data_IF_776878820837
#
_entry.id   IF_776878820837
#
_cell.length_a   1.000
_cell.length_b   1.000
_cell.length_c   1.000
_cell.angle_alpha   90.00
_cell.angle_beta   90.00
_cell.angle_gamma   90.00
#
_symmetry.space_group_name_H-M   'P 1'
#
loop_
_entity.id
_entity.type
_entity.pdbx_description
1 polymer ?
#
# COMPACT_ATOMS: atom_id res chain seq x y z
N UNK A 1 -15.15 16.26 -16.49
CA UNK A 1 -15.75 15.88 -15.08
C UNK A 1 -15.79 15.30 -14.09
N UNK A 2 -16.92 15.62 -13.03
CA UNK A 2 -16.99 16.05 -11.92
C UNK A 2 -16.09 15.66 -10.85
N UNK A 3 -15.30 16.66 -10.63
CA UNK A 3 -13.83 16.35 -9.80
C UNK A 3 -14.45 15.42 -7.80
N UNK A 4 -14.76 14.60 -7.85
CA UNK A 4 -15.46 14.26 -6.64
C UNK A 4 -14.61 13.55 -5.39
N UNK A 5 -14.01 14.11 -4.51
CA UNK A 5 -13.10 13.06 -3.68
C UNK A 5 -13.21 11.59 -4.02
N UNK A 6 -13.51 10.86 -3.60
CA UNK A 6 -13.72 9.51 -4.86
C UNK A 6 -12.39 9.22 -5.90
N UNK A 7 -13.18 10.35 -6.64
CA UNK A 7 -11.95 10.02 -7.70
C UNK A 7 -10.92 10.62 -7.89
N UNK A 8 -10.52 11.41 -6.83
CA UNK A 8 -9.29 11.87 -6.74
C UNK A 8 -8.12 10.51 -5.38
N UNK A 9 -8.75 10.15 -4.50
CA UNK A 9 -8.98 8.77 -3.68
C UNK A 9 -8.15 7.49 -4.80
N UNK A 10 -9.04 7.35 -5.59
CA UNK A 10 -8.78 6.31 -7.03
C UNK A 10 -7.71 6.85 -7.80
N UNK A 11 -7.57 7.82 -8.06
CA UNK A 11 -6.30 8.71 -8.51
C UNK A 11 -5.33 8.14 -7.96
N UNK A 12 -5.30 8.68 -6.61
CA UNK A 12 -3.89 8.16 -5.50
C UNK A 12 -3.66 6.95 -5.58
N UNK A 13 -4.68 5.81 -5.68
CA UNK A 13 -4.75 4.34 -5.76
C UNK A 13 -3.59 4.08 -6.97
N UNK A 14 -4.15 4.57 -8.05
CA UNK A 14 -3.59 3.88 -9.33
C UNK A 14 -2.00 4.47 -9.39
N UNK A 15 -1.64 5.74 -8.41
CA UNK A 15 -0.32 6.25 -9.22
C UNK A 15 0.41 5.25 -7.56
N UNK A 16 -0.08 5.32 -6.75
CA UNK A 16 0.53 4.19 -5.58
C UNK A 16 0.62 2.89 -6.23
N UNK A 17 -0.09 1.94 -6.74
CA UNK A 17 0.04 0.80 -7.79
C UNK A 17 1.35 0.75 -8.84
N UNK A 18 0.73 1.82 -9.22
CA UNK A 18 2.15 2.04 -10.31
C UNK A 18 3.32 2.29 -9.88
N UNK A 19 3.72 3.20 -9.04
CA UNK A 19 4.69 3.20 -8.39
C UNK A 19 5.29 1.82 -7.66
N UNK A 20 4.51 1.29 -7.39
CA UNK A 20 4.69 -0.08 -6.35
C UNK A 20 5.15 -1.21 -7.78
N UNK A 21 4.56 -1.38 -8.27
CA UNK A 21 4.52 -2.48 -9.79
C UNK A 21 6.11 -2.20 -10.35
N UNK A 22 6.68 -0.63 -10.62
CA UNK A 22 7.33 -0.17 -11.48
C UNK A 22 8.86 -1.30 -10.66
N UNK A 23 9.15 -1.30 -9.26
CA UNK A 23 10.06 -1.88 -8.92
C UNK A 23 10.72 -3.30 -9.09
N UNK A 24 9.48 -4.47 -9.14
CA UNK A 24 9.81 -5.83 -9.84
C UNK A 24 10.15 -5.60 -10.92
N UNK A 25 9.51 -4.74 -11.98
CA UNK A 25 9.72 -4.57 -13.65
C UNK A 25 11.37 -4.39 -13.86
N UNK A 26 11.94 -3.11 -12.96
CA UNK A 26 13.16 -2.37 -12.94
C UNK A 26 13.86 -3.67 -12.31
N UNK A 27 13.49 -4.23 -11.11
CA UNK A 27 15.02 -5.73 -10.81
C UNK A 27 14.73 -6.74 -12.02
N UNK A 28 14.05 -6.87 -12.23
CA UNK A 28 14.06 -8.38 -13.84
C UNK A 28 14.20 -7.60 -14.71
N UNK A 29 14.22 -6.80 -15.50
CA UNK A 29 15.30 -5.61 -16.53
C UNK A 29 16.49 -5.99 -16.41
N UNK A 30 17.26 -5.40 -15.17
CA UNK A 30 18.19 -5.60 -14.64
C UNK A 30 18.85 -7.07 -14.82
N UNK A 31 18.37 -8.36 -14.11
CA UNK A 31 18.90 -9.26 -13.76
C UNK A 31 18.47 -10.11 -15.27
N UNK A 32 17.97 -9.50 -16.32
CA UNK A 32 17.71 -10.04 -17.79
C UNK A 32 19.01 -9.38 -18.70
N UNK A 33 19.47 -8.49 -17.81
CA UNK A 33 20.52 -8.01 -18.58
C UNK A 33 21.60 -8.47 -18.36
N UNK A 34 22.27 -8.75 -16.79
CA UNK A 34 23.16 -9.13 -16.10
C UNK A 34 23.14 -10.43 -16.40
N UNK A 35 22.09 -11.37 -17.01
CA UNK A 35 22.39 -12.75 -17.01
C UNK A 35 23.05 -12.46 -18.79
N UNK A 36 22.62 -11.43 -19.54
CA UNK A 36 23.61 -11.56 -21.04
C UNK A 36 24.76 -11.28 -21.09
N UNK A 37 25.25 -10.90 -20.02
CA UNK A 37 26.56 -10.46 -19.77
C UNK A 37 27.87 -11.81 -19.01
N UNK A 38 28.69 -11.64 -19.66
CA UNK A 38 29.76 -13.24 -19.21
C UNK A 38 30.35 -12.89 -18.00
N UNK A 39 30.27 -11.74 -17.14
CA UNK A 39 30.52 -11.17 -15.77
C UNK A 39 29.88 -9.84 -15.41
N UNK A 40 29.31 -10.29 -14.32
CA UNK A 40 28.02 -9.34 -13.83
C UNK A 40 29.03 -8.79 -12.25
N UNK A 41 28.95 -7.46 -13.01
CA UNK A 41 30.28 -6.37 -11.92
C UNK A 41 29.06 -6.18 -10.59
N UNK A 42 29.65 -6.19 -9.64
CA UNK A 42 29.48 -5.43 -8.41
C UNK A 42 28.68 -3.85 -8.49
N UNK A 43 27.55 -3.74 -7.60
CA UNK A 43 26.51 -2.13 -7.81
C UNK A 43 27.50 -1.15 -7.50
N UNK A 44 27.54 -0.36 -8.05
CA UNK A 44 28.07 1.17 -7.85
C UNK A 44 27.45 1.75 -6.77
N UNK A 45 27.70 2.60 -5.36
CA UNK A 45 26.97 3.13 -4.44
C UNK A 45 25.68 4.04 -5.06
N UNK A 46 25.58 4.71 -5.90
CA UNK A 46 24.96 5.26 -6.20
C UNK A 46 23.78 4.33 -6.84
N UNK A 47 23.80 3.42 -7.47
CA UNK A 47 23.14 2.10 -7.95
C UNK A 47 22.21 2.08 -6.36
N UNK A 48 23.20 1.58 -5.58
CA UNK A 48 22.62 1.21 -4.48
C UNK A 48 21.97 1.85 -3.28
N UNK A 49 22.43 3.05 -3.29
CA UNK A 49 21.67 4.05 -2.91
C UNK A 49 20.18 4.62 -3.28
N UNK A 50 20.06 5.02 -4.59
CA UNK A 50 18.96 4.66 -5.44
C UNK A 50 17.92 3.31 -4.89
N UNK A 51 18.57 2.30 -4.61
CA UNK A 51 17.60 0.87 -4.47
C UNK A 51 17.35 1.33 -3.12
N UNK A 52 17.92 1.89 -2.26
CA UNK A 52 17.70 2.30 -0.79
C UNK A 52 16.33 3.00 -0.78
N UNK A 53 16.47 4.31 -1.50
CA UNK A 53 15.42 5.00 -1.75
C UNK A 53 14.26 4.52 -2.07
N UNK A 54 14.12 4.03 -2.79
CA UNK A 54 12.81 3.24 -4.06
C UNK A 54 12.84 2.24 -2.79
N UNK A 55 13.08 1.58 -2.32
CA UNK A 55 12.55 0.38 -1.34
C UNK A 55 11.75 1.21 0.01
N UNK A 56 12.11 2.15 0.39
CA UNK A 56 11.73 3.10 1.48
C UNK A 56 9.98 3.63 0.71
N UNK A 57 10.36 4.26 -0.65
CA UNK A 57 9.11 4.36 -1.43
C UNK A 57 8.40 3.44 -1.57
N UNK A 58 8.49 2.46 -2.34
CA UNK A 58 7.47 0.84 -2.47
C UNK A 58 6.82 0.84 -0.71
N UNK A 59 7.65 0.71 0.22
CA UNK A 59 6.93 0.57 1.68
C UNK A 59 5.43 1.44 2.09
N UNK A 60 6.54 3.14 1.84
CA UNK A 60 5.36 4.22 1.97
C UNK A 60 4.27 3.88 0.80
N UNK A 61 4.56 3.43 -0.51
CA UNK A 61 3.18 3.68 -1.47
C UNK A 61 2.16 2.28 -1.38
N UNK A 62 2.70 1.36 -0.79
CA UNK A 62 1.97 0.28 -0.93
C UNK A 62 1.08 0.66 0.78
N UNK A 63 1.77 1.15 1.59
CA UNK A 63 0.80 1.08 2.72
C UNK A 63 -0.22 2.43 2.57
N UNK A 64 0.17 3.07 1.76
CA UNK A 64 -0.95 4.30 1.30
C UNK A 64 -2.31 3.83 0.56
N UNK A 65 -1.71 2.94 -0.82
CA UNK A 65 -2.42 2.80 -1.11
C UNK A 65 -3.85 1.54 -0.18
N UNK A 66 -3.24 1.42 0.63
CA UNK A 66 -4.51 0.47 1.33
C UNK A 66 -5.16 1.21 2.17
N UNK A 67 -4.52 2.72 3.30
CA UNK A 67 -5.24 3.71 3.75
C UNK A 67 -5.96 4.55 2.78
N UNK A 68 -5.65 4.67 1.54
CA UNK A 68 -6.54 5.13 0.88
C UNK A 68 -7.63 4.65 0.16
N UNK A 69 -7.66 2.80 0.57
CA UNK A 69 -8.48 2.00 -0.02
C UNK A 69 -9.83 2.08 1.00
N UNK A 70 -8.96 2.61 2.49
CA UNK A 70 -10.11 2.44 3.34
C UNK A 70 -10.83 3.44 3.75
N UNK A 71 -9.85 4.62 3.21
CA UNK A 71 -10.32 6.32 2.97
C UNK A 71 -11.82 6.40 2.33
N UNK A 72 -11.46 5.44 1.13
CA UNK A 72 -12.60 6.07 -0.10
C UNK A 72 -13.69 4.81 0.74
N UNK A 73 -13.29 3.77 0.83
CA UNK A 73 -15.02 2.34 1.87
C UNK A 73 -15.36 3.34 2.82
N UNK A 74 -14.88 4.37 3.94
CA UNK A 74 -15.90 4.70 4.42
C UNK A 74 -16.49 5.85 4.44
N UNK A 75 -15.71 6.88 3.58
CA UNK A 75 -16.57 7.71 2.66
C UNK A 75 -17.28 7.60 1.83
N UNK A 76 -17.41 5.89 1.23
CA UNK A 76 -18.94 5.64 0.84
C UNK A 76 -20.08 5.30 2.00
N UNK A 77 -19.58 4.42 3.22
CA UNK A 77 -20.38 4.41 4.13
C UNK A 77 -21.16 5.82 5.12
N UNK A 78 -20.22 6.40 5.00
CA UNK A 78 -20.77 8.15 5.41
C UNK A 78 -21.66 8.46 4.42
N UNK A 79 -21.36 8.34 3.02
CA UNK A 79 -22.61 9.03 2.16
C UNK A 79 -23.90 8.55 2.03
N UNK A 80 -23.86 6.92 2.39
CA UNK A 80 -25.07 6.19 2.33
C UNK A 80 -25.63 6.61 3.73
N UNK A 81 -24.82 6.65 5.15
CA UNK A 81 -25.46 6.48 6.30
C UNK A 81 -25.82 8.43 6.68
N UNK A 82 -25.30 8.98 6.28
CA UNK A 82 -25.55 10.69 6.85
C UNK A 82 -25.58 11.36 5.17
N UNK A 83 -26.98 11.47 4.37
CA UNK A 83 -26.77 11.96 3.07
C UNK A 83 -27.05 13.62 3.62
N UNK A 84 -27.20 14.21 4.48
CA UNK A 84 -27.62 15.29 4.54
C UNK A 84 -26.34 16.41 5.07
N UNK A 85 -25.26 15.34 5.95
CA UNK A 85 -23.87 15.89 6.13
C UNK A 85 -22.66 16.01 5.11
N UNK A 86 -22.89 15.10 4.25
CA UNK A 86 -22.20 14.79 3.70
C UNK A 86 -21.59 15.95 2.09
N UNK A 87 -22.00 16.88 2.24
CA UNK A 87 -21.59 18.08 1.00
C UNK A 87 -19.92 18.29 1.14
N UNK A 88 -19.84 18.40 2.29
CA UNK A 88 -18.11 18.60 2.99
C UNK A 88 -17.38 17.07 2.37
N UNK A 89 -18.14 16.02 2.85
CA UNK A 89 -16.86 14.59 2.48
C UNK A 89 -16.80 14.38 0.90
N UNK A 90 -17.91 14.51 0.19
CA UNK A 90 -17.72 14.73 -1.49
C UNK A 90 -16.96 15.78 -2.01
N UNK A 91 -16.58 16.94 -1.26
CA UNK A 91 -15.46 18.02 -1.78
C UNK A 91 -14.50 17.39 -2.54
N UNK A 92 -13.88 17.80 -3.49
CA UNK A 92 -12.40 17.44 -4.06
C UNK A 92 -11.26 17.88 -2.97
N UNK A 93 -11.46 18.92 -2.01
CA UNK A 93 -10.55 19.27 -1.30
C UNK A 93 -10.43 18.44 -0.41
N UNK A 94 -11.09 17.38 0.32
CA UNK A 94 -11.62 16.72 1.01
C UNK A 94 -10.91 15.56 0.79
N UNK A 95 -11.06 14.80 -0.35
CA UNK A 95 -10.24 14.14 -1.13
C UNK A 95 -8.88 14.29 -1.14
N UNK A 96 -8.47 15.56 -1.76
CA UNK A 96 -7.09 16.01 -1.44
C UNK A 96 -5.92 15.55 0.09
N UNK A 97 -7.20 16.00 0.92
CA UNK A 97 -6.86 16.48 2.59
C UNK A 97 -6.60 14.70 2.59
N UNK A 98 -7.25 14.11 2.37
CA UNK A 98 -7.48 12.21 2.78
C UNK A 98 -6.15 11.80 2.36
N UNK A 99 -5.67 12.07 0.83
CA UNK A 99 -4.62 11.71 -0.01
C UNK A 99 -3.44 12.15 1.14
N UNK A 100 -3.29 13.43 1.11
CA UNK A 100 -2.12 13.82 1.79
C UNK A 100 -1.84 13.59 3.38
N UNK A 101 -2.93 13.09 4.45
CA UNK A 101 -2.99 12.74 5.82
C UNK A 101 -2.81 11.05 5.64
N UNK A 102 -2.99 10.37 4.71
CA UNK A 102 -2.63 8.94 4.19
C UNK A 102 -1.10 8.72 3.59
N UNK A 103 -0.52 9.82 2.79
CA UNK A 103 0.61 9.54 2.47
C UNK A 103 1.37 10.16 3.68
N UNK A 104 1.43 11.15 4.46
CA UNK A 104 2.07 11.61 5.45
C UNK A 104 2.48 10.73 7.02
N UNK A 105 0.89 9.97 7.74
CA UNK A 105 1.20 9.20 8.10
C UNK A 105 1.88 8.02 7.74
N UNK A 106 1.60 7.76 6.25
CA UNK A 106 2.35 6.19 5.52
C UNK A 106 4.04 6.73 5.51
N UNK A 107 4.42 7.72 5.47
CA UNK A 107 5.87 8.53 5.23
C UNK A 107 6.61 8.87 6.33
N UNK A 108 6.01 8.58 7.46
CA UNK A 108 6.37 8.99 9.27
C UNK A 108 6.77 7.25 9.43
N UNK A 109 6.74 6.02 8.85
CA UNK A 109 6.34 5.02 9.17
C UNK A 109 7.62 4.33 8.27
N UNK A 110 7.87 4.70 7.45
CA UNK A 110 8.89 4.21 5.93
C UNK A 110 10.07 5.25 6.95
N UNK A 111 9.92 6.58 7.42
CA UNK A 111 11.03 7.30 7.48
C UNK A 111 11.99 6.39 8.87
N UNK A 112 11.08 5.75 9.24
CA UNK A 112 11.78 4.98 10.76
C UNK A 112 12.37 3.85 10.04
N UNK A 113 12.07 3.07 8.88
CA UNK A 113 12.59 2.32 8.34
C UNK A 113 14.06 2.77 7.85
N UNK A 114 14.09 3.66 7.28
CA UNK A 114 14.93 4.81 6.50
C UNK A 114 16.02 4.92 7.41
N UNK A 115 15.79 4.96 8.49
CA UNK A 115 16.81 5.19 9.70
C UNK A 115 17.26 4.21 10.39
N UNK A 116 16.68 3.07 10.37
CA UNK A 116 17.29 1.85 10.80
C UNK A 116 18.34 1.18 9.74
N UNK A 117 18.58 1.82 8.61
CA UNK A 117 19.49 1.14 7.66
C UNK A 117 20.41 1.79 7.38
N UNK A 118 21.60 1.53 6.82
CA UNK A 118 22.72 2.43 6.49
C UNK A 118 23.29 1.36 5.30
N UNK A 119 24.35 1.82 4.60
CA UNK A 119 25.12 1.75 3.65
C UNK A 119 26.50 1.40 3.71
N UNK A 120 26.89 0.39 4.11
CA UNK A 120 28.51 -0.36 4.42
C UNK A 120 29.18 -0.59 3.33
N UNK A 121 30.22 -0.09 3.36
CA UNK A 121 31.59 -0.45 2.52
C UNK A 121 32.03 -1.74 3.30
N UNK A 122 31.64 -2.81 2.14
CA UNK A 122 32.27 -4.57 3.07
C UNK A 122 33.75 -4.34 2.74
N UNK A 123 34.60 -4.06 1.65
CA UNK A 123 35.57 -3.91 1.40
C UNK A 123 35.39 -4.22 -0.80
N UNK A 124 37.07 -4.79 -1.05
CA UNK A 124 37.19 -4.75 -2.44
C UNK A 124 37.03 -5.83 -2.53
N UNK A 125 36.29 -6.64 -3.20
CA UNK A 125 36.50 -7.85 -3.71
C UNK A 125 37.01 -8.05 -4.93
N UNK A 126 37.88 -9.07 -5.09
CA UNK A 126 38.73 -9.63 -6.42
C UNK A 126 37.41 -10.33 -7.18
N UNK A 127 36.99 -9.90 -8.22
CA UNK A 127 36.11 -10.56 -9.04
C UNK A 127 37.05 -11.29 -9.64
N UNK A 128 36.57 -12.75 -10.22
CA UNK A 128 37.18 -13.08 -11.45
C UNK A 128 36.39 -13.26 -12.62
N UNK A 129 36.21 -11.69 -13.39
CA UNK A 129 35.75 -12.20 -14.65
C UNK A 129 36.86 -12.94 -15.47
N UNK A 130 36.06 -14.30 -16.32
CA UNK A 130 37.28 -14.86 -17.11
C UNK A 130 37.08 -14.36 -18.25
N UNK A 131 37.62 -13.32 -18.42
CA UNK A 131 37.59 -12.75 -20.00
C UNK A 131 38.42 -13.13 -20.67
N UNK A 132 38.35 -14.13 -22.02
CA UNK A 132 39.21 -15.13 -22.12
C UNK A 132 40.95 -13.81 -23.28
N UNK A 133 40.62 -12.86 -22.97
CA UNK A 133 41.38 -11.86 -23.61
C UNK A 133 42.10 -10.77 -22.62
N UNK A 134 42.07 -10.69 -21.03
CA UNK A 134 42.95 -9.95 -20.29
C UNK A 134 42.74 -10.50 -18.94
N UNK A 135 43.64 -11.56 -18.16
CA UNK A 135 43.74 -11.56 -17.08
C UNK A 135 44.04 -11.28 -15.82
N UNK A 136 43.30 -9.66 -16.03
CA UNK A 136 43.72 -8.61 -14.87
C UNK A 136 42.47 -8.70 -14.01
N UNK A 137 43.35 -9.14 -12.95
CA UNK A 137 42.40 -9.35 -11.62
C UNK A 137 41.71 -7.74 -11.30
N UNK A 138 40.39 -6.98 -11.22
CA UNK A 138 40.14 -5.96 -11.34
C UNK A 138 39.12 -6.00 -9.42
N UNK A 139 39.98 -5.09 -8.72
CA UNK A 139 39.15 -5.16 -7.51
C UNK A 139 38.26 -4.33 -8.00
N UNK A 140 37.05 -4.68 -7.67
CA UNK A 140 35.48 -3.47 -7.55
C UNK A 140 34.95 -3.13 -5.62
N UNK A 141 34.98 -2.09 -5.30
CA UNK A 141 34.24 -1.36 -4.06
C UNK A 141 32.88 -2.14 -4.01
N UNK A 142 32.58 -3.11 -2.99
CA UNK A 142 31.15 -3.15 -2.60
C UNK A 142 30.57 -2.62 -1.11
N UNK A 143 29.41 -2.53 -1.97
CA UNK A 143 28.51 -1.67 -1.13
C UNK A 143 27.24 -2.47 -0.77
N UNK A 144 26.92 -2.45 0.48
CA UNK A 144 25.93 -3.15 0.96
C UNK A 144 24.50 -2.50 1.49
N UNK A 145 23.33 -2.93 1.85
CA UNK A 145 22.60 -2.43 2.83
C UNK A 145 22.36 -2.97 3.86
N UNK A 146 22.56 -2.48 5.37
CA UNK A 146 23.35 -3.00 6.19
C UNK A 146 22.35 -2.55 7.82
N UNK A 147 22.25 -3.11 8.75
CA UNK A 147 21.26 -2.48 10.01
C UNK A 147 22.00 -1.09 10.30
N UNK A 148 21.51 0.07 10.77
CA UNK A 148 22.17 1.41 11.57
C UNK A 148 22.61 0.63 12.73
N UNK A 149 23.30 1.82 13.57
CA UNK A 149 23.64 1.69 14.74
C UNK A 149 22.43 1.92 15.73
N UNK A 150 21.57 2.77 15.24
CA UNK A 150 20.09 2.50 15.78
C UNK A 150 19.36 1.36 15.45
N UNK A 151 19.46 0.61 14.79
CA UNK A 151 19.21 -0.52 14.16
C UNK A 151 19.33 -1.48 15.31
N UNK A 152 20.87 -1.42 15.22
CA UNK A 152 21.60 -2.99 16.12
C UNK A 152 21.36 -2.06 17.95
N UNK A 153 20.74 -1.06 18.32
CA UNK A 153 20.68 -0.79 19.46
C UNK A 153 19.62 -1.56 20.77
N UNK A 154 20.71 -1.68 21.73
CA UNK A 154 19.47 -2.65 22.54
C UNK A 154 19.25 -4.07 22.16
N UNK A 155 20.04 -5.05 21.42
CA UNK A 155 19.83 -6.22 20.54
C UNK A 155 18.46 -5.98 20.05
N UNK A 156 18.75 -4.92 18.62
CA UNK A 156 17.96 -5.47 17.97
C UNK A 156 16.69 -4.49 17.89
N UNK A 157 16.29 -3.78 19.11
CA UNK A 157 15.08 -3.20 19.81
C UNK A 157 14.26 -2.81 18.97
N UNK A 158 14.91 -1.03 18.36
CA UNK A 158 14.76 -0.60 17.34
C UNK A 158 13.75 -1.49 16.14
N UNK A 159 14.90 -2.10 15.54
CA UNK A 159 13.70 -3.33 14.76
C UNK A 159 13.05 -3.88 14.78
N UNK A 160 12.98 -4.68 15.84
CA UNK A 160 11.50 -5.53 16.59
C UNK A 160 10.49 -4.30 16.65
N UNK A 161 10.62 -3.05 17.10
CA UNK A 161 9.42 -1.91 17.32
C UNK A 161 8.98 -1.80 16.01
N UNK A 162 9.79 -1.36 15.06
CA UNK A 162 9.50 -1.22 13.40
C UNK A 162 8.73 -2.55 12.79
N UNK A 163 8.98 -3.68 13.29
CA UNK A 163 8.96 -4.63 12.53
C UNK A 163 7.18 -4.97 13.06
N UNK A 164 7.03 -4.88 14.18
CA UNK A 164 5.63 -4.70 14.58
C UNK A 164 4.43 -3.83 14.33
N UNK A 165 4.99 -2.47 14.51
CA UNK A 165 4.52 -1.41 13.68
C UNK A 165 4.37 -1.55 12.50
N UNK A 166 4.94 -1.79 11.81
CA UNK A 166 5.08 -2.36 9.89
C UNK A 166 4.03 -3.76 9.78
N UNK A 167 4.07 -4.48 10.85
CA UNK A 167 2.85 -5.29 10.69
C UNK A 167 1.57 -5.27 10.91
N UNK A 168 1.47 -4.30 12.07
CA UNK A 168 -0.04 -4.07 12.44
C UNK A 168 -0.77 -3.15 11.57
N UNK A 169 0.25 -2.03 11.24
CA UNK A 169 -0.48 -1.12 10.61
C UNK A 169 -0.32 -1.27 9.05
N UNK A 170 0.19 -2.02 8.38
CA UNK A 170 0.33 -2.21 6.84
C UNK A 170 0.00 -3.28 6.59
N UNK A 171 -0.50 -4.88 7.57
CA UNK A 171 -1.05 -5.77 6.88
C UNK A 171 -2.08 -6.52 7.70
N UNK A 172 -2.05 -6.19 8.88
CA UNK A 172 -3.20 -6.52 9.73
C UNK A 172 -4.20 -6.05 9.78
N UNK A 173 -3.90 -4.27 10.03
CA UNK A 173 -5.42 -3.54 10.06
C UNK A 173 -5.91 -3.28 9.14
N UNK A 174 -5.67 -3.54 8.05
CA UNK A 174 -6.03 -3.07 6.51
C UNK A 174 -7.27 -4.46 6.18
N UNK A 175 -7.04 -5.39 6.44
CA UNK A 175 -7.43 -6.67 6.06
C UNK A 175 -8.36 -7.04 7.38
N UNK A 176 -8.45 -6.39 8.27
CA UNK A 176 -9.77 -6.53 9.44
C UNK A 176 -10.39 -4.99 9.28
N UNK A 177 -10.43 -3.87 8.96
CA UNK A 177 -10.92 -2.82 8.69
C UNK A 177 -11.74 -2.54 7.17
N UNK A 178 -10.96 -3.63 6.06
CA UNK A 178 -11.65 -3.67 4.77
C UNK A 178 -13.46 -4.22 4.74
N UNK A 179 -13.47 -5.34 5.58
CA UNK A 179 -14.11 -6.38 5.49
C UNK A 179 -15.28 -5.36 6.76
N UNK A 180 -15.05 -5.42 7.82
CA UNK A 180 -15.65 -4.37 8.36
C UNK A 180 -16.48 -3.01 7.85
N UNK A 181 -15.78 -2.47 7.33
CA UNK A 181 -15.95 -1.43 6.09
C UNK A 181 -17.14 -1.99 5.41
N UNK A 182 -16.79 -2.91 4.33
CA UNK A 182 -17.63 -3.63 3.76
C UNK A 182 -18.99 -4.54 3.90
N UNK A 183 -19.01 -5.14 5.47
CA UNK A 183 -20.49 -5.80 5.89
C UNK A 183 -21.20 -4.39 6.37
N UNK A 184 -20.83 -3.33 6.74
CA UNK A 184 -21.13 -1.80 7.31
C UNK A 184 -22.33 -1.57 6.40
N UNK A 185 -21.57 -1.23 5.28
CA UNK A 185 -21.86 -0.75 3.86
C UNK A 185 -22.97 -1.46 2.86
N UNK A 186 -22.88 -3.37 2.45
CA UNK A 186 -24.04 -4.07 2.59
C UNK A 186 -25.45 -3.82 3.27
N UNK A 187 -25.11 -3.81 4.70
CA UNK A 187 -25.83 -3.46 5.77
C UNK A 187 -26.79 -2.48 5.06
N UNK A 188 -26.46 -1.05 5.68
CA UNK A 188 -27.34 0.16 4.67
C UNK A 188 -27.67 0.33 3.43
N UNK A 189 -26.91 -0.67 2.32
CA UNK A 189 -27.59 -0.78 1.48
C UNK A 189 -28.95 -1.10 1.55
N UNK A 190 -29.01 -2.54 2.25
CA UNK A 190 -29.80 -3.46 2.59
C UNK A 190 -31.30 -2.64 3.28
N UNK A 191 -30.98 -2.04 4.12
CA UNK A 191 -31.38 -0.70 4.92
C UNK A 191 -32.53 -0.07 3.87
N UNK A 192 -31.48 0.66 3.09
CA UNK A 192 -32.26 1.37 2.20
C UNK A 192 -33.09 1.44 1.15
N UNK A 193 -32.50 -0.11 0.71
CA UNK A 193 -33.85 -1.11 -0.11
C UNK A 193 -34.95 -1.68 0.18
N UNK A 194 -35.06 -1.99 1.36
CA UNK A 194 -36.20 -2.23 2.51
C UNK A 194 -37.07 -1.28 2.43
N UNK A 195 -36.70 -0.28 2.69
CA UNK A 195 -37.34 1.44 2.94
C UNK A 195 -37.89 1.84 1.24
N UNK A 196 -37.20 1.51 0.70
CA UNK A 196 -37.34 1.56 -0.95
C UNK A 196 -38.91 0.93 -1.30
N UNK A 197 -38.58 -0.64 -1.32
CA UNK A 197 -39.74 -1.30 -1.29
C UNK A 197 -41.07 -0.95 -0.33
N UNK A 198 -41.05 -0.99 0.89
CA UNK A 198 -41.83 -0.64 1.62
C UNK A 198 -42.78 1.25 1.02
N UNK A 199 -41.80 1.95 0.41
CA UNK A 199 -42.16 3.10 -0.29
C UNK A 199 -42.92 3.22 -1.17
N UNK A 200 -42.60 2.20 -2.25
CA UNK A 200 -42.97 1.67 -3.83
C UNK A 200 -44.81 1.29 -3.58
N UNK A 201 -45.19 1.46 -2.37
CA UNK A 201 -46.56 0.87 -2.07
C UNK A 201 -47.39 2.07 -1.83
N UNK A 202 -46.64 3.19 -1.79
CA UNK A 202 -46.98 4.22 -1.21
C UNK A 202 -47.25 5.56 -2.28
N UNK A 203 -47.70 5.69 -3.12
CA UNK A 203 -48.26 6.52 -4.23
C UNK A 203 -48.23 8.27 -3.58
N UNK A 204 -47.04 8.90 -3.67
CA UNK A 204 -46.53 10.17 -3.34
C UNK A 204 -45.70 10.87 -4.61
N UNK A 205 -45.90 11.45 -5.51
CA UNK A 205 -44.81 11.26 -6.60
C UNK A 205 -44.25 12.44 -7.06
N UNK A 206 -44.13 14.41 -6.12
CA UNK A 206 -43.01 14.87 -6.95
C UNK A 206 -42.09 14.80 -5.69
N UNK A 207 -42.11 15.07 -4.93
CA UNK A 207 -40.48 15.58 -3.80
C UNK A 207 -39.75 13.89 -3.76
N UNK A 208 -40.78 12.81 -3.76
CA UNK A 208 -40.10 11.86 -3.36
C UNK A 208 -39.30 11.31 -4.90
N UNK A 209 -39.53 11.11 -6.53
CA UNK A 209 -39.14 11.30 -7.71
C UNK A 209 -37.72 12.08 -7.50
N UNK A 210 -37.15 12.63 -6.82
CA UNK A 210 -35.87 13.40 -6.69
C UNK A 210 -34.97 12.26 -5.85
N UNK A 211 -35.70 12.37 -4.46
CA UNK A 211 -35.61 11.25 -3.79
C UNK A 211 -34.78 9.82 -4.44
N UNK A 212 -35.86 9.16 -5.35
CA UNK A 212 -36.24 7.76 -6.09
C UNK A 212 -34.65 8.00 -6.41
N UNK A 213 -34.66 9.05 -7.50
CA UNK A 213 -33.69 9.47 -8.52
C UNK A 213 -31.79 9.56 -8.19
N UNK A 214 -32.02 10.03 -7.24
CA UNK A 214 -30.73 10.70 -6.34
C UNK A 214 -30.43 9.41 -5.73
N UNK A 215 -31.14 8.27 -5.57
CA UNK A 215 -30.79 6.82 -4.65
C UNK A 215 -30.64 6.18 -5.48
N UNK A 216 -30.83 6.23 -6.79
CA UNK A 216 -31.13 5.19 -8.14
C UNK A 216 -30.12 5.51 -8.52
N UNK A 217 -29.41 6.96 -9.14
CA UNK A 217 -28.20 7.25 -9.71
C UNK A 217 -26.79 6.79 -8.25
N UNK A 218 -26.99 7.39 -7.05
CA UNK A 218 -26.05 6.92 -6.12
C UNK A 218 -26.02 4.79 -6.34
N UNK A 219 -26.91 4.94 -6.03
CA UNK A 219 -27.23 2.88 -6.29
C UNK A 219 -26.47 2.45 -7.25
N UNK A 220 -26.66 3.23 -8.43
CA UNK A 220 -26.36 3.01 -10.17
C UNK A 220 -24.37 2.67 -10.03
N UNK A 221 -24.29 4.15 -9.21
CA UNK A 221 -22.67 4.45 -8.71
C UNK A 221 -21.92 3.40 -7.99
N UNK A 222 -22.51 3.40 -6.87
CA UNK A 222 -22.55 2.73 -5.43
C UNK A 222 -22.09 0.87 -6.20
N UNK A 223 -22.80 0.34 -7.32
CA UNK A 223 -23.08 -0.99 -8.05
C UNK A 223 -21.32 -1.24 -8.03
N UNK A 224 -21.29 -0.29 -8.98
CA UNK A 224 -19.50 -0.46 -9.45
C UNK A 224 -18.56 -0.61 -8.42
N UNK A 225 -18.88 0.38 -7.73
CA UNK A 225 -17.58 0.64 -7.12
C UNK A 225 -17.61 0.07 -5.64
N UNK A 226 -18.75 -0.40 -4.90
CA UNK A 226 -18.88 -1.43 -3.90
C UNK A 226 -18.73 -2.84 -4.39
N UNK A 227 -18.97 -3.26 -5.73
CA UNK A 227 -18.05 -4.05 -6.55
C UNK A 227 -16.23 -3.85 -6.18
N UNK A 228 -16.27 -2.75 -6.98
CA UNK A 228 -14.84 -2.92 -6.24
C UNK A 228 -13.98 -2.95 -4.76
N UNK A 229 -14.58 -2.33 -4.06
CA UNK A 229 -14.24 -2.62 -2.37
C UNK A 229 -14.11 -4.07 -1.74
N UNK A 230 -15.49 -4.47 -2.36
CA UNK A 230 -15.39 -6.08 -2.20
C UNK A 230 -14.11 -6.78 -2.88
N UNK A 231 -14.14 -6.82 -4.01
CA UNK A 231 -12.75 -7.24 -5.06
C UNK A 231 -11.61 -6.56 -4.20
N UNK A 232 -11.51 -5.37 -3.88
CA UNK A 232 -10.27 -5.28 -2.95
C UNK A 232 -10.08 -5.73 -1.30
N UNK A 233 -11.38 -5.71 -0.74
CA UNK A 233 -10.78 -6.68 -0.07
C UNK A 233 -10.49 -7.98 0.15
N UNK A 234 -11.46 -8.68 -0.62
CA UNK A 234 -10.68 -10.12 -0.79
C UNK A 234 -9.35 -10.46 -1.21
N UNK A 235 -8.84 -8.91 -1.98
CA UNK A 235 -7.61 -9.01 -2.70
C UNK A 235 -6.24 -9.01 -1.49
N UNK A 236 -6.40 -8.23 -0.76
CA UNK A 236 -6.02 -7.84 0.68
C UNK A 236 -6.44 -9.03 1.54
N UNK A 237 -7.71 -9.50 1.98
CA UNK A 237 -7.52 -10.40 2.81
C UNK A 237 -6.26 -11.84 2.10
N UNK A 238 -6.50 -11.84 0.80
CA UNK A 238 -5.61 -13.46 0.21
C UNK A 238 -4.10 -13.26 0.45
N UNK A 239 -3.89 -11.85 -0.05
CA UNK A 239 -2.59 -11.54 -0.24
C UNK A 239 -1.66 -10.84 1.05
N UNK A 240 -2.00 -9.72 1.95
CA UNK A 240 -1.75 -9.81 2.82
C UNK A 240 -1.61 -9.89 4.26
N UNK A 241 -3.21 -10.49 4.43
CA UNK A 241 -2.77 -11.27 5.98
C UNK A 241 -2.00 -12.39 6.15
N UNK A 242 -1.46 -13.38 5.37
CA UNK A 242 -0.55 -14.68 5.60
C UNK A 242 0.63 -13.73 5.69
N UNK A 243 1.07 -12.63 4.74
CA UNK A 243 2.05 -11.79 4.74
C UNK A 243 2.49 -11.39 6.33
N UNK A 244 1.29 -11.19 6.84
CA UNK A 244 1.59 -9.38 7.96
C UNK A 244 1.74 -11.16 9.09
N UNK A 245 1.02 -11.97 9.13
CA UNK A 245 1.03 -13.21 10.45
C UNK A 245 2.64 -13.51 10.48
N UNK A 246 3.22 -13.70 8.89
CA UNK A 246 4.84 -14.08 8.90
C UNK A 246 5.78 -13.54 9.23
N UNK A 247 5.60 -11.81 8.94
CA UNK A 247 6.04 -10.54 9.76
C UNK A 247 5.92 -10.17 11.30
N UNK A 248 5.06 -10.95 11.63
CA UNK A 248 4.85 -11.17 13.56
C UNK A 248 5.70 -12.26 13.97
N UNK A 249 5.50 -13.18 13.44
CA UNK A 249 6.04 -14.27 13.75
C UNK A 249 7.53 -14.42 13.64
N UNK A 250 8.08 -13.88 12.35
CA UNK A 250 9.44 -13.45 12.31
C UNK A 250 9.87 -12.30 13.63
N UNK A 251 9.18 -11.51 14.05
CA UNK A 251 9.53 -10.27 15.02
C UNK A 251 9.41 -10.98 15.99
N UNK A 252 9.02 -11.81 16.81
CA UNK A 252 9.18 -12.97 17.85
C UNK A 252 10.50 -13.88 17.76
N UNK A 253 10.29 -14.70 17.02
CA UNK A 253 11.14 -15.59 16.69
C UNK A 253 12.38 -15.63 15.08
N UNK A 254 13.40 -15.02 16.36
CA UNK A 254 14.58 -14.31 15.11
C UNK A 254 15.51 -15.30 14.49
N UNK A 255 15.72 -16.25 15.90
CA UNK A 255 16.11 -17.36 16.13
C UNK A 255 16.08 -18.86 15.13
N UNK A 256 14.75 -18.74 14.57
CA UNK A 256 13.78 -19.92 13.67
C UNK A 256 14.77 -20.09 12.13
N UNK A 257 15.55 -19.02 11.65
CA UNK A 257 16.05 -19.31 10.55
C UNK A 257 17.47 -18.76 10.08
N UNK A 258 18.57 -18.99 11.32
CA UNK A 258 19.75 -18.98 11.21
C UNK A 258 20.08 -20.06 10.66
N UNK A 259 19.74 -21.37 10.89
CA UNK A 259 20.18 -22.88 10.61
C UNK A 259 19.39 -23.03 9.45
N UNK A 260 18.83 -22.30 8.66
CA UNK A 260 18.53 -22.76 7.19
C UNK A 260 19.08 -21.80 5.88
#
# INVERSE_FOLDING_TARGET
MRTSSTNIILLGIAISNLAYMAYPIIDWMKKAYDNTKECILPDSYAYVFFEWIYFSLQDDVRRCDAFLGLAMASIRTFVLKFPMRTRTATSSSFGWNSCLIAFLFSSIISFALFLGTQIAHVGYIEWECYEESNPNKTSFELYIMVPSTLSEWNGFLYSKIYLVMNAVFSKILPPILFPILTILLIVEIRKITETRNRMFSNSNQNKYLTFIFSSSLQYSRHSATTKFVIFNTIAYVISSFPAGVFYLTYSFFPLWCLDV
#
